data_IF_910617522386
#
_entry.id   IF_910617522386
#
_cell.length_a   1.000
_cell.length_b   1.000
_cell.length_c   1.000
_cell.angle_alpha   90.00
_cell.angle_beta   90.00
_cell.angle_gamma   90.00
#
_symmetry.space_group_name_H-M   'P 1'
#
loop_
_entity.id
_entity.type
_entity.pdbx_description
1 polymer ?
#
# COMPACT_ATOMS: atom_id res chain seq x y z
N UNK A 1 3.58 -11.61 -9.29
CA UNK A 1 3.87 -10.65 -8.44
C UNK A 1 3.89 -10.68 -7.15
N UNK A 2 4.36 -10.19 -6.37
CA UNK A 2 3.92 -9.38 -4.67
C UNK A 2 2.91 -8.20 -4.90
N UNK A 3 2.57 -8.12 -4.09
CA UNK A 3 1.30 -7.14 -3.15
C UNK A 3 2.07 -5.52 -3.88
N UNK A 4 1.52 -5.48 -4.55
CA UNK A 4 2.20 -3.50 -4.99
C UNK A 4 1.24 -2.66 -3.94
N UNK A 5 2.07 -1.55 -3.60
CA UNK A 5 1.82 -0.07 -3.05
C UNK A 5 2.55 0.77 -3.65
N UNK A 6 1.87 1.72 -3.59
CA UNK A 6 2.47 2.92 -3.72
C UNK A 6 1.56 4.21 -4.50
N UNK A 7 1.73 5.00 -5.19
CA UNK A 7 0.86 6.45 -5.61
C UNK A 7 -0.21 4.95 -6.89
N UNK A 8 -1.37 5.68 -7.03
CA UNK A 8 -2.95 5.25 -7.94
C UNK A 8 -3.00 3.98 -7.50
N UNK A 9 -2.96 2.94 -6.00
CA UNK A 9 -3.59 1.73 -5.58
C UNK A 9 -4.91 2.58 -5.19
N UNK A 10 -6.00 1.39 -5.59
CA UNK A 10 -7.19 1.94 -5.42
C UNK A 10 -7.76 1.85 -3.86
N UNK A 11 -8.47 2.85 -3.64
CA UNK A 11 -8.89 3.03 -2.44
C UNK A 11 -9.84 2.07 -1.33
N UNK A 12 -9.68 1.42 -2.14
CA UNK A 12 -10.30 -0.15 -1.55
C UNK A 12 -9.44 -1.13 -1.18
N UNK A 13 -7.92 -1.29 -1.21
CA UNK A 13 -7.20 -1.98 -0.74
C UNK A 13 -6.45 -1.77 0.52
N UNK A 14 -5.44 -2.75 0.89
CA UNK A 14 -5.06 -2.25 2.66
C UNK A 14 -4.87 -0.96 2.90
N UNK A 15 -3.63 -0.24 2.21
CA UNK A 15 -2.92 0.57 2.39
C UNK A 15 -3.51 1.93 2.20
N UNK A 16 -4.23 2.48 1.20
CA UNK A 16 -5.05 3.23 1.09
C UNK A 16 -6.26 3.26 1.78
N UNK A 17 -6.96 2.50 1.99
CA UNK A 17 -8.02 2.25 2.77
C UNK A 17 -7.83 3.40 4.14
N UNK A 18 -6.32 2.05 4.82
CA UNK A 18 -6.24 3.06 6.04
C UNK A 18 -5.97 4.61 5.72
N UNK A 19 -5.08 4.87 4.84
CA UNK A 19 -4.71 6.38 5.02
C UNK A 19 -6.36 6.64 4.83
N UNK A 20 -6.85 6.83 3.89
CA UNK A 20 -8.44 7.36 3.56
C UNK A 20 -8.83 7.19 5.43
N UNK A 21 -9.05 6.18 5.73
CA UNK A 21 -10.16 6.15 6.69
C UNK A 21 -9.17 7.00 8.15
N UNK A 22 -8.19 6.80 8.18
CA UNK A 22 -7.42 8.30 9.29
C UNK A 22 -7.57 9.45 8.82
N UNK A 23 -7.58 10.12 7.49
CA UNK A 23 -7.95 11.02 7.07
C UNK A 23 -9.50 11.64 7.65
N UNK A 24 -10.45 11.06 7.42
CA UNK A 24 -12.01 10.96 8.07
C UNK A 24 -12.18 10.41 9.12
N UNK A 25 -11.15 10.15 10.36
CA UNK A 25 -11.12 9.84 11.32
C UNK A 25 -12.24 8.75 11.79
N UNK A 26 -12.05 8.21 10.65
CA UNK A 26 -12.87 6.59 11.03
C UNK A 26 -12.08 5.14 11.44
N UNK A 27 -13.17 4.13 12.05
CA UNK A 27 -12.54 3.05 12.27
C UNK A 27 -11.76 2.44 11.26
N UNK A 28 -10.44 2.01 11.71
CA UNK A 28 -9.43 1.16 10.72
C UNK A 28 -9.76 -0.73 10.87
N UNK A 29 -10.36 -1.17 9.87
CA UNK A 29 -11.30 -2.62 10.19
C UNK A 29 -9.64 -3.45 9.69
N UNK A 30 -9.17 -4.37 10.73
CA UNK A 30 -8.07 -5.40 10.72
C UNK A 30 -8.86 -6.53 10.51
N UNK A 31 -8.46 -7.57 9.43
CA UNK A 31 -9.31 -8.87 9.52
C UNK A 31 -8.75 -9.87 10.48
N UNK A 32 -9.18 -10.89 10.98
CA UNK A 32 -9.20 -11.89 12.12
C UNK A 32 -8.25 -11.04 13.44
N UNK A 33 -6.82 -11.25 13.70
CA UNK A 33 -5.89 -10.74 14.54
C UNK A 33 -4.51 -9.80 13.68
N UNK A 34 -5.05 -9.40 11.85
CA UNK A 34 -4.36 -8.68 11.58
C UNK A 34 -2.63 -9.24 10.67
N UNK A 35 -2.40 -10.85 11.74
CA UNK A 35 -1.25 -11.73 11.97
C UNK A 35 -0.78 -12.60 10.43
N UNK A 36 -1.47 -11.91 9.34
CA UNK A 36 -1.30 -12.33 7.88
C UNK A 36 -0.71 -11.68 7.60
N UNK A 37 0.52 -12.28 6.62
CA UNK A 37 2.16 -11.72 6.12
C UNK A 37 1.65 -11.60 5.03
N UNK A 38 2.07 -10.80 4.24
CA UNK A 38 2.30 -10.21 2.94
C UNK A 38 3.05 -9.55 2.63
N UNK A 39 3.93 -10.32 1.17
CA UNK A 39 5.23 -10.01 0.92
C UNK A 39 5.05 -7.96 0.12
N UNK A 40 5.26 -7.15 0.60
CA UNK A 40 5.13 -5.94 -0.52
C UNK A 40 6.40 -5.11 -1.31
N UNK A 41 5.58 -5.21 -2.53
CA UNK A 41 6.84 -4.52 -3.19
C UNK A 41 6.51 -2.98 -3.92
N UNK A 42 7.54 -1.99 -3.93
CA UNK A 42 6.85 -0.85 -4.48
C UNK A 42 6.48 -0.74 -5.54
N UNK A 43 5.44 0.34 -6.21
CA UNK A 43 5.06 -0.20 -7.51
C UNK A 43 6.24 0.15 -8.66
N UNK A 44 6.74 1.49 -8.42
CA UNK A 44 7.95 2.19 -8.98
C UNK A 44 8.93 0.84 -9.44
N UNK A 45 9.11 -0.05 -8.68
CA UNK A 45 10.44 -1.09 -8.42
C UNK A 45 9.74 -2.36 -9.24
N UNK A 46 8.13 -2.58 -9.70
CA UNK A 46 7.50 -3.39 -9.91
C UNK A 46 7.58 -3.34 -11.46
N UNK A 47 7.37 -1.92 -11.97
CA UNK A 47 7.27 -1.17 -13.51
C UNK A 47 8.97 -1.36 -14.03
N UNK A 48 9.91 -1.18 -12.96
CA UNK A 48 11.18 -1.84 -13.56
C UNK A 48 11.84 -3.28 -13.96
N UNK A 49 10.96 -3.68 -12.79
CA UNK A 49 10.86 -5.60 -12.81
C UNK A 49 10.40 -5.59 -14.71
N UNK A 50 9.27 -5.14 -14.96
CA UNK A 50 8.61 -5.70 -16.29
C UNK A 50 9.77 -4.61 -17.25
N UNK A 51 10.05 -4.19 -16.99
CA UNK A 51 10.95 -3.19 -17.88
C UNK A 51 12.03 -4.11 -18.82
N UNK A 52 13.09 -4.87 -17.18
CA UNK A 52 13.70 -5.91 -17.16
C UNK A 52 13.38 -6.76 -17.72
N UNK A 53 12.07 -7.47 -17.65
CA UNK A 53 12.06 -8.39 -18.25
C UNK A 53 11.52 -8.66 -19.73
N UNK A 54 11.48 -7.09 -20.24
CA UNK A 54 10.63 -7.14 -21.58
C UNK A 54 12.64 -7.17 -22.37
N UNK A 55 13.22 -6.14 -21.85
CA UNK A 55 14.19 -6.13 -22.25
C UNK A 55 15.74 -7.25 -22.35
N UNK A 56 15.99 -8.47 -21.28
CA UNK A 56 16.78 -9.03 -21.41
C UNK A 56 16.01 -10.52 -20.86
N UNK A 57 14.59 -10.48 -20.36
CA UNK A 57 13.80 -12.01 -20.56
C UNK A 57 14.10 -12.68 -21.59
N UNK A 58 14.29 -14.09 -20.87
CA UNK A 58 14.02 -15.24 -21.97
C UNK A 58 13.01 -15.63 -22.60
N UNK A 59 13.21 -15.60 -24.06
CA UNK A 59 11.35 -16.20 -24.40
C UNK A 59 11.16 -17.45 -23.29
N UNK A 60 9.58 -17.33 -23.19
CA UNK A 60 9.10 -18.92 -22.65
C UNK A 60 9.81 -19.13 -21.37
N UNK A 61 10.12 -18.04 -20.45
CA UNK A 61 10.47 -17.95 -19.15
C UNK A 61 8.91 -17.80 -18.37
N UNK A 62 9.09 -17.62 -16.86
CA UNK A 62 8.29 -16.97 -16.21
C UNK A 62 9.58 -16.63 -14.82
N UNK A 63 9.16 -15.42 -14.48
CA UNK A 63 9.98 -14.46 -13.65
C UNK A 63 9.00 -13.94 -12.33
N UNK A 64 9.35 -14.60 -11.20
CA UNK A 64 8.50 -14.12 -10.16
C UNK A 64 9.47 -12.51 -9.58
N UNK A 65 8.34 -11.57 -9.17
CA UNK A 65 8.88 -10.21 -8.66
C UNK A 65 8.25 -10.02 -7.86
N UNK A 66 9.11 -10.12 -6.43
CA UNK A 66 9.56 -9.82 -4.97
C UNK A 66 10.01 -8.68 -4.85
N UNK A 67 9.46 -8.24 -3.27
CA UNK A 67 9.57 -7.42 -2.19
C UNK A 67 10.63 -7.64 -1.58
N UNK A 68 11.26 -8.77 -1.10
CA UNK A 68 12.16 -8.99 -0.03
C UNK A 68 11.12 -8.30 1.08
N UNK A 69 10.06 -7.86 1.06
CA UNK A 69 9.31 -7.27 1.85
C UNK A 69 8.48 -8.13 2.95
N UNK A 70 8.35 -8.98 3.56
CA UNK A 70 7.50 -9.51 4.27
C UNK A 70 6.65 -8.89 5.68
N UNK A 71 5.78 -8.24 5.52
CA UNK A 71 5.21 -7.98 7.00
C UNK A 71 3.76 -8.49 7.32
N UNK A 72 3.49 -8.40 8.34
CA UNK A 72 2.05 -8.51 9.00
C UNK A 72 1.29 -7.48 8.60
N UNK A 73 0.04 -7.52 9.00
CA UNK A 73 -1.14 -6.40 8.16
C UNK A 73 -0.88 -5.64 9.23
N UNK A 74 -0.81 -5.97 10.40
CA UNK A 74 -1.34 -5.01 11.51
C UNK A 74 -0.05 -4.48 11.77
N UNK A 75 1.33 -4.48 11.52
CA UNK A 75 2.17 -3.63 11.81
C UNK A 75 2.07 -2.50 10.68
N UNK A 76 1.85 -3.01 9.76
CA UNK A 76 1.53 -1.90 8.25
C UNK A 76 0.31 -0.82 8.52
N UNK A 77 -0.60 -1.15 9.18
CA UNK A 77 -1.68 -0.26 10.22
C UNK A 77 -1.27 0.52 11.06
N UNK A 78 -0.12 0.18 11.77
CA UNK A 78 0.20 1.11 13.32
C UNK A 78 1.47 1.29 12.79
N UNK A 79 2.23 1.25 11.33
CA UNK A 79 3.62 2.12 10.76
C UNK A 79 2.56 3.15 9.95
N UNK A 80 1.21 3.17 9.42
CA UNK A 80 0.93 4.08 8.60
C UNK A 80 0.30 5.25 9.78
N UNK A 81 -0.32 4.59 10.76
CA UNK A 81 -1.09 5.74 11.55
C UNK A 81 0.17 6.78 12.32
N UNK A 82 1.28 5.69 13.05
CA UNK A 82 2.63 6.52 13.26
C UNK A 82 3.17 7.66 12.16
N UNK A 83 3.38 7.75 10.79
CA UNK A 83 3.76 8.21 9.80
C UNK A 83 2.56 9.46 9.87
N UNK A 84 0.95 9.35 9.74
CA UNK A 84 -0.05 10.03 9.34
C UNK A 84 0.42 11.31 10.50
N UNK A 85 0.38 10.83 11.55
CA UNK A 85 0.60 11.31 13.14
C UNK A 85 1.59 12.28 13.41
N UNK A 86 2.75 11.88 12.74
CA UNK A 86 4.27 12.55 12.65
C UNK A 86 4.00 14.24 11.65
N UNK A 87 3.75 13.36 10.77
CA UNK A 87 3.74 14.50 9.53
C UNK A 87 2.48 15.58 9.50
N UNK A 88 1.29 15.10 10.39
CA UNK A 88 0.55 16.05 10.75
C UNK A 88 0.86 16.56 12.21
N UNK A 89 1.84 16.90 12.95
CA UNK A 89 2.57 17.46 14.02
C UNK A 89 3.50 18.40 13.16
N UNK A 90 4.33 17.75 12.66
CA UNK A 90 5.30 18.48 12.16
C UNK A 90 5.46 19.20 10.69
N UNK A 91 4.50 18.82 10.04
CA UNK A 91 3.96 19.65 8.62
C UNK A 91 2.84 20.01 9.10
N UNK A 92 2.20 21.20 9.49
CA UNK A 92 0.43 21.53 9.66
C UNK A 92 -0.29 21.77 8.46
N UNK A 93 0.51 22.07 7.22
CA UNK A 93 0.14 22.53 6.28
C UNK A 93 -0.92 21.28 5.25
N UNK A 94 -0.48 20.22 6.29
CA UNK A 94 -1.08 18.83 5.88
C UNK A 94 -2.54 18.68 6.49
N UNK A 95 -2.67 19.14 7.80
CA UNK A 95 -3.74 19.12 8.10
C UNK A 95 -5.37 19.51 7.66
N UNK A 96 -4.93 20.72 6.39
CA UNK A 96 -6.07 21.21 5.45
C UNK A 96 -7.09 19.31 5.00
N UNK A 97 -6.37 18.38 5.26
CA UNK A 97 -6.67 17.27 4.37
C UNK A 97 -7.25 16.06 5.66
N UNK A 98 -7.53 16.56 6.66
CA UNK A 98 -7.85 15.93 7.94
C UNK A 98 -9.42 16.48 8.48
N UNK A 99 -10.01 15.84 8.53
CA UNK A 99 -11.65 15.31 9.42
C UNK A 99 -11.74 15.04 10.50
N UNK A 100 -10.48 15.09 11.08
CA UNK A 100 -10.78 15.14 12.66
C UNK A 100 -9.59 15.63 13.38
N UNK A 101 -9.32 15.46 14.45
CA UNK A 101 -8.33 16.20 15.82
C UNK A 101 -7.17 15.45 15.12
N UNK A 102 -5.94 16.10 15.31
CA UNK A 102 -4.25 15.24 15.17
C UNK A 102 -4.55 14.43 16.08
N UNK A 103 -4.84 14.52 17.57
CA UNK A 103 -5.09 13.78 18.88
C UNK A 103 -5.99 12.93 18.56
N UNK A 104 -6.73 12.21 17.83
CA UNK A 104 -7.52 11.25 17.41
C UNK A 104 -6.71 10.16 16.43
N UNK A 105 -5.30 10.79 16.20
CA UNK A 105 -4.56 9.61 15.11
C UNK A 105 -3.94 8.61 16.07
N UNK A 106 -4.30 7.97 16.38
CA UNK A 106 -3.29 6.64 17.37
C UNK A 106 -4.54 5.59 16.85
N UNK A 107 -3.99 4.62 17.79
CA UNK A 107 -3.73 3.05 17.79
C UNK A 107 -5.42 2.90 18.04
N UNK A 108 -6.08 3.48 18.67
CA UNK A 108 -7.57 3.33 19.26
C UNK A 108 -8.44 3.30 17.86
N UNK A 109 -7.61 4.27 16.89
CA UNK A 109 -8.84 3.68 15.37
C UNK A 109 -8.96 2.05 14.94
N UNK A 110 -7.82 1.42 15.68
CA UNK A 110 -7.66 -0.18 15.06
C UNK A 110 -8.96 -0.85 15.37
N UNK A 111 -9.97 -1.58 14.86
CA UNK A 111 -11.10 -2.35 14.98
C UNK A 111 -10.99 -4.05 14.69
N UNK A 112 -10.58 -4.58 15.17
CA UNK A 112 -10.94 -5.98 15.01
C UNK A 112 -11.68 -6.39 14.14
N UNK A 113 -12.23 -7.14 12.82
CA UNK A 113 -13.52 -7.68 12.07
C UNK A 113 -13.41 -8.84 11.91
N UNK A 114 -14.12 -10.01 11.68
CA UNK A 114 -14.15 -11.07 11.70
C UNK A 114 -13.87 -11.53 10.38
N UNK A 115 -12.83 -12.11 10.55
CA UNK A 115 -11.77 -12.90 8.86
C UNK A 115 -12.78 -13.61 8.03
N UNK A 116 -12.32 -13.20 6.71
CA UNK A 116 -12.52 -13.72 5.62
C UNK A 116 -12.38 -15.24 5.52
N UNK A 117 -13.47 -16.63 4.89
CA UNK A 117 -12.83 -17.77 4.57
C UNK A 117 -12.20 -18.23 3.85
N UNK A 118 -11.24 -18.55 3.75
CA UNK A 118 -10.05 -18.78 2.66
C UNK A 118 -8.91 -17.60 2.94
N UNK A 119 -8.68 -16.75 4.31
CA UNK A 119 -7.64 -15.93 3.79
C UNK A 119 -6.58 -16.54 4.27
N UNK A 120 -5.44 -16.62 3.33
CA UNK A 120 -4.02 -16.97 3.12
C UNK A 120 -3.38 -16.28 4.75
N UNK A 121 -2.80 -16.85 5.60
CA UNK A 121 -2.15 -16.67 6.22
C UNK A 121 -0.71 -15.78 6.13
N UNK A 122 -0.22 -16.52 4.91
CA UNK A 122 1.15 -15.72 4.58
C UNK A 122 1.21 -15.99 2.89
N UNK A 123 1.29 -15.13 2.24
CA UNK A 123 1.39 -14.73 0.95
C UNK A 123 2.79 -14.11 0.70
N UNK A 124 3.88 -15.49 0.11
CA UNK A 124 5.18 -14.20 0.03
C UNK A 124 5.89 -14.86 -1.50
N UNK A 125 6.55 -14.44 -2.15
CA UNK A 125 7.21 -14.67 -3.44
C UNK A 125 8.52 -15.17 -3.28
N UNK A 126 9.39 -15.94 -3.95
CA UNK A 126 10.53 -15.71 -4.13
C UNK A 126 11.36 -15.69 -5.21
N UNK A 127 11.92 -13.94 -5.14
CA UNK A 127 12.44 -13.37 -6.68
C UNK A 127 13.90 -13.57 -7.03
N UNK A 128 14.70 -14.88 -6.96
CA UNK A 128 15.86 -15.23 -6.78
C UNK A 128 15.97 -15.41 -8.41
N UNK A 129 15.07 -15.69 -8.86
CA UNK A 129 15.23 -15.82 -10.46
C UNK A 129 15.52 -14.79 -11.22
N UNK A 130 14.89 -13.74 -11.17
CA UNK A 130 14.79 -12.54 -11.68
C UNK A 130 15.43 -11.85 -11.33
N UNK A 131 16.85 -11.55 -9.76
CA UNK A 131 17.79 -11.35 -9.16
C UNK A 131 18.74 -11.95 -9.74
N UNK A 132 18.72 -13.12 -9.92
CA UNK A 132 20.09 -13.75 -10.35
C UNK A 132 20.27 -13.88 -11.99
N UNK A 133 19.05 -14.23 -12.96
CA UNK A 133 19.51 -14.15 -14.02
C UNK A 133 18.88 -12.43 -14.81
N UNK A 134 18.55 -11.50 -14.51
CA UNK A 134 18.47 -10.34 -15.14
C UNK A 134 19.32 -9.24 -14.08
N UNK A 135 19.47 -9.36 -13.06
CA UNK A 135 20.49 -8.08 -11.85
C UNK A 135 19.08 -7.66 -11.59
N UNK A 136 18.01 -7.84 -11.73
CA UNK A 136 17.25 -6.77 -11.35
C UNK A 136 17.16 -7.26 -9.40
N UNK A 137 16.77 -6.10 -8.78
CA UNK A 137 16.55 -5.84 -7.49
C UNK A 137 15.59 -5.07 -6.93
N UNK A 138 14.68 -5.35 -5.69
CA UNK A 138 13.68 -3.65 -5.74
C UNK A 138 14.41 -2.55 -4.76
N UNK A 139 14.59 -1.35 -5.30
CA UNK A 139 15.19 -0.50 -4.96
C UNK A 139 14.83 0.30 -3.57
N UNK A 140 13.71 0.64 -3.36
CA UNK A 140 12.71 1.21 -2.77
C UNK A 140 12.82 0.38 -1.03
N UNK A 141 13.70 0.42 -0.14
CA UNK A 141 13.25 0.23 1.07
C UNK A 141 12.00 0.16 1.53
N UNK A 142 11.60 -0.55 2.05
CA UNK A 142 9.76 -0.69 2.78
C UNK A 142 9.33 0.90 3.28
N UNK A 143 10.18 1.18 4.61
CA UNK A 143 10.15 1.88 5.03
C UNK A 143 10.50 3.19 4.25
N UNK A 144 10.87 3.63 3.35
CA UNK A 144 11.14 4.25 2.40
C UNK A 144 10.03 4.59 1.44
N UNK A 145 9.37 3.66 0.67
CA UNK A 145 8.18 3.76 -0.12
C UNK A 145 7.00 4.05 0.61
N UNK A 146 6.81 3.38 1.90
CA UNK A 146 5.77 3.61 2.58
C UNK A 146 5.33 4.99 3.04
N UNK A 147 6.25 6.01 3.22
CA UNK A 147 6.01 7.28 3.69
C UNK A 147 5.45 7.89 2.14
N UNK A 148 6.79 7.77 1.44
CA UNK A 148 6.49 8.25 -0.15
C UNK A 148 4.94 8.08 -0.43
N UNK A 149 4.34 6.68 -0.39
CA UNK A 149 2.52 6.66 -0.62
C UNK A 149 2.08 7.55 0.16
N UNK A 150 2.36 7.63 2.08
CA UNK A 150 1.53 8.27 2.32
C UNK A 150 1.46 9.80 1.78
N UNK A 151 2.28 10.36 1.83
CA UNK A 151 2.62 11.85 1.23
C UNK A 151 1.65 11.77 -0.11
N UNK A 152 2.24 10.73 -0.90
CA UNK A 152 1.56 11.39 -2.77
C UNK A 152 -0.18 10.86 -1.92
N UNK A 153 -1.03 10.59 -1.22
CA UNK A 153 -2.12 10.36 -0.93
C UNK A 153 -2.30 11.78 -0.11
N UNK A 154 -2.04 12.07 0.00
CA UNK A 154 -2.26 13.62 1.18
C UNK A 154 -2.06 14.82 -0.33
N UNK A 155 -1.22 14.45 -0.95
CA UNK A 155 -0.99 15.58 -2.03
C UNK A 155 -2.40 15.64 -2.86
N UNK A 156 -2.91 14.19 -3.03
CA UNK A 156 -3.60 13.63 -5.04
C UNK A 156 -5.25 13.30 -4.10
N UNK A 157 -5.42 14.19 -3.16
CA UNK A 157 -7.05 14.03 -2.18
C UNK A 157 -7.93 14.29 -3.56
N UNK A 158 -7.70 14.77 -4.89
CA UNK A 158 -8.90 15.12 -6.00
C UNK A 158 -8.71 13.82 -6.66
N UNK A 159 -7.74 12.91 -6.76
CA UNK A 159 -7.81 11.82 -7.10
C UNK A 159 -8.66 10.62 -6.60
N UNK A 160 -7.81 10.83 -4.92
CA UNK A 160 -8.77 9.63 -4.48
C UNK A 160 -10.56 10.45 -4.13
N UNK A 161 -10.87 11.44 -4.13
CA UNK A 161 -12.37 12.07 -4.33
C UNK A 161 -12.90 11.26 -5.35
N UNK A 162 -12.05 11.40 -6.67
CA UNK A 162 -12.54 11.38 -8.13
C UNK A 162 -13.10 9.71 -7.82
N UNK A 163 -11.84 9.03 -7.69
CA UNK A 163 -12.18 7.57 -7.82
C UNK A 163 -13.24 7.05 -6.60
N UNK A 164 -13.43 7.20 -5.61
CA UNK A 164 -13.95 6.88 -4.46
C UNK A 164 -15.27 7.13 -4.83
N UNK A 165 -16.01 8.70 -5.42
CA UNK A 165 -17.22 9.01 -5.91
C UNK A 165 -17.69 8.23 -7.36
N UNK A 166 -16.98 6.46 -8.07
CA UNK A 166 -17.51 6.29 -8.91
C UNK A 166 -17.57 6.81 -10.23
N UNK A 167 -17.64 8.08 -10.01
CA UNK A 167 -17.38 8.74 -11.67
C UNK A 167 -16.87 8.07 -12.99
N UNK A 168 -15.98 7.38 -12.70
CA UNK A 168 -15.02 6.82 -13.41
C UNK A 168 -15.85 5.93 -14.26
N UNK A 169 -16.78 5.31 -13.73
CA UNK A 169 -17.71 4.19 -13.97
C UNK A 169 -18.65 4.78 -15.16
N UNK A 170 -18.96 5.59 -14.88
CA UNK A 170 -19.66 6.78 -15.42
C UNK A 170 -19.03 6.86 -17.21
N UNK A 171 -17.52 6.71 -17.49
CA UNK A 171 -17.47 6.96 -18.34
C UNK A 171 -16.76 5.47 -19.04
N UNK A 172 -17.10 4.21 -19.00
CA UNK A 172 -16.91 3.42 -19.79
C UNK A 172 -18.85 2.82 -20.11
N UNK A 173 -19.77 3.53 -19.86
CA UNK A 173 -20.99 3.44 -19.56
C UNK A 173 -21.90 4.61 -21.09
N UNK A 174 -20.65 4.81 -22.00
CA UNK A 174 -21.07 6.29 -23.19
C UNK A 174 -20.27 4.94 -24.07
#
# INVERSE_FOLDING_TARGET
CSNNYGPYHFPEKLIPLIIKNILAGQKLPVYGKGDNVRDWLYVEDHAKAIDAVLERGRIGEVYNVGGFNEEQNINIVKLIIGIIARIMREEPEYRRVLKTDVKNINEDLITFVGDRPGHDMRYAIDPSKIARELGWYPETPFTVGIEKTVRWYLDHQDWVDEVVSGDFQKYYEQ
#
